data_IF_768840723166
#
_entry.id   IF_768840723166
#
_cell.length_a   1.000
_cell.length_b   1.000
_cell.length_c   1.000
_cell.angle_alpha   90.00
_cell.angle_beta   90.00
_cell.angle_gamma   90.00
#
_symmetry.space_group_name_H-M   'P 1'
#
loop_
_entity.id
_entity.type
_entity.pdbx_description
1 polymer ?
#
# COMPACT_ATOMS: atom_id res chain seq x y z
N UNK A 1 -17.06 23.21 46.88
CA UNK A 1 -16.16 22.43 47.69
C UNK A 1 -17.17 21.03 47.82
N UNK A 2 -16.24 19.91 48.47
CA UNK A 2 -16.47 18.31 48.59
C UNK A 2 -16.25 17.73 47.51
N UNK A 3 -14.95 17.04 47.01
CA UNK A 3 -14.01 15.72 47.89
C UNK A 3 -15.00 14.55 47.94
N UNK A 4 -15.26 13.44 46.51
CA UNK A 4 -13.72 12.47 46.11
C UNK A 4 -14.04 11.67 47.87
N UNK A 5 -14.08 10.60 47.33
CA UNK A 5 -13.50 9.06 47.43
C UNK A 5 -14.56 8.05 46.96
N UNK A 6 -14.04 7.14 46.15
CA UNK A 6 -13.65 5.41 46.05
C UNK A 6 -14.71 4.48 46.73
N UNK A 7 -14.67 3.78 45.78
CA UNK A 7 -14.46 2.49 46.16
C UNK A 7 -13.66 1.03 44.61
N UNK A 8 -12.72 1.02 44.89
CA UNK A 8 -12.12 -0.22 44.22
C UNK A 8 -12.39 -1.17 44.84
N UNK A 9 -12.90 -2.41 44.55
CA UNK A 9 -13.51 -4.39 45.02
C UNK A 9 -12.64 -4.89 43.90
N UNK A 10 -11.27 -5.43 44.37
CA UNK A 10 -10.53 -6.53 44.13
C UNK A 10 -11.43 -7.74 45.02
N UNK A 11 -11.22 -8.66 44.09
CA UNK A 11 -11.15 -10.38 44.32
C UNK A 11 -11.31 -11.34 43.36
N UNK A 12 -10.38 -11.82 42.76
CA UNK A 12 -9.39 -12.90 43.31
C UNK A 12 -9.64 -14.34 42.88
N UNK A 13 -9.17 -14.98 41.78
CA UNK A 13 -9.46 -16.06 41.96
C UNK A 13 -8.71 -16.85 41.24
N UNK A 14 -7.88 -17.56 41.83
CA UNK A 14 -6.20 -18.27 41.26
C UNK A 14 -6.55 -19.52 40.70
N UNK A 15 -6.11 -19.66 39.26
CA UNK A 15 -5.74 -21.26 39.16
C UNK A 15 -4.43 -21.19 38.93
N UNK A 16 -3.47 -21.82 39.82
CA UNK A 16 -2.23 -22.51 39.52
C UNK A 16 -2.46 -24.00 39.59
N UNK A 17 -2.35 -24.31 38.73
CA UNK A 17 -2.26 -25.75 37.65
C UNK A 17 -1.00 -25.83 36.34
N UNK A 18 0.48 -26.52 37.48
CA UNK A 18 0.68 -27.73 37.63
C UNK A 18 1.94 -28.12 36.79
N UNK A 19 2.98 -27.89 36.81
CA UNK A 19 4.34 -28.11 37.08
C UNK A 19 4.63 -29.68 36.44
N UNK A 20 4.38 -30.60 35.48
CA UNK A 20 5.29 -32.16 35.70
C UNK A 20 6.03 -31.79 34.48
N UNK A 21 7.30 -32.29 35.40
CA UNK A 21 8.53 -32.71 34.53
C UNK A 21 9.00 -34.53 34.76
N UNK A 22 9.65 -35.18 33.99
CA UNK A 22 10.15 -36.39 33.51
C UNK A 22 9.20 -37.27 32.31
N UNK A 23 10.20 -37.82 32.34
CA UNK A 23 11.36 -38.49 31.63
C UNK A 23 12.08 -38.84 30.31
N UNK A 24 12.85 -39.16 30.44
CA UNK A 24 13.95 -39.51 28.92
C UNK A 24 13.91 -40.79 28.71
N UNK A 25 14.06 -41.42 27.01
CA UNK A 25 14.98 -41.91 27.41
C UNK A 25 14.39 -42.84 26.07
N UNK A 26 14.47 -43.35 24.90
CA UNK A 26 15.52 -44.12 24.47
C UNK A 26 15.19 -44.60 22.68
N UNK A 27 16.07 -43.98 21.89
CA UNK A 27 16.66 -44.98 21.07
C UNK A 27 16.21 -45.88 20.08
N UNK A 28 16.21 -45.51 18.80
CA UNK A 28 16.73 -46.36 17.39
C UNK A 28 16.69 -45.47 16.08
N UNK A 29 17.81 -45.26 15.95
CA UNK A 29 18.79 -45.58 14.48
C UNK A 29 18.06 -46.46 14.09
N UNK A 30 18.23 -46.54 12.53
CA UNK A 30 19.02 -46.32 11.62
C UNK A 30 18.01 -46.53 10.28
N UNK A 31 18.44 -46.15 9.42
CA UNK A 31 20.14 -46.16 8.53
C UNK A 31 19.74 -44.98 7.05
N UNK A 32 20.49 -44.46 6.83
CA UNK A 32 21.70 -44.32 6.14
C UNK A 32 21.94 -45.12 4.34
N UNK A 33 22.07 -44.64 3.51
CA UNK A 33 23.38 -43.72 3.20
C UNK A 33 23.39 -43.24 1.86
N UNK A 34 23.26 -42.32 1.53
CA UNK A 34 24.67 -41.63 1.19
C UNK A 34 25.43 -41.84 -0.25
N UNK A 35 25.56 -41.18 -1.11
CA UNK A 35 27.21 -40.63 -2.04
C UNK A 35 27.31 -39.48 -2.30
N UNK A 36 27.66 -38.43 -1.90
CA UNK A 36 29.02 -38.47 -1.88
C UNK A 36 29.71 -38.56 -3.85
N UNK A 37 30.97 -37.69 -4.39
CA UNK A 37 31.34 -36.23 -3.47
C UNK A 37 32.25 -35.69 -4.69
N UNK A 38 33.09 -34.73 -4.84
CA UNK A 38 34.37 -33.86 -5.08
C UNK A 38 33.85 -33.04 -5.90
N UNK A 39 34.22 -31.44 -5.57
CA UNK A 39 36.12 -30.87 -5.26
C UNK A 39 36.85 -30.87 -6.33
N UNK A 40 37.05 -29.65 -6.31
CA UNK A 40 38.62 -29.32 -6.71
C UNK A 40 38.68 -27.66 -7.07
N UNK A 41 39.26 -27.34 -6.26
CA UNK A 41 39.95 -25.91 -6.07
C UNK A 41 41.31 -25.69 -7.73
N UNK A 42 40.96 -24.07 -7.70
CA UNK A 42 41.80 -23.24 -8.57
C UNK A 42 41.37 -22.08 -9.17
N UNK A 43 41.71 -20.65 -8.52
CA UNK A 43 43.16 -20.27 -8.86
C UNK A 43 43.09 -19.70 -10.10
N UNK A 44 42.81 -18.26 -10.35
CA UNK A 44 43.82 -17.47 -10.82
C UNK A 44 43.42 -15.57 -11.49
N UNK A 45 44.33 -14.85 -10.84
CA UNK A 45 44.23 -13.37 -11.19
C UNK A 45 44.36 -13.39 -12.64
N UNK A 46 43.70 -11.90 -12.96
CA UNK A 46 44.39 -10.83 -13.86
C UNK A 46 42.99 -9.74 -13.99
N UNK A 47 43.30 -8.72 -13.10
CA UNK A 47 43.02 -7.72 -14.64
C UNK A 47 44.45 -6.82 -14.50
N UNK A 48 44.63 -6.22 -15.80
CA UNK A 48 45.08 -4.80 -15.50
C UNK A 48 44.20 -3.87 -16.53
N UNK A 49 44.13 -2.74 -16.35
CA UNK A 49 44.63 -1.13 -16.99
C UNK A 49 43.94 -1.08 -18.33
N UNK A 50 43.88 0.36 -18.38
CA UNK A 50 43.87 1.54 -19.10
C UNK A 50 44.12 2.11 -20.28
N UNK A 51 43.38 3.24 -21.09
CA UNK A 51 43.34 4.99 -20.27
C UNK A 51 42.58 4.99 -22.14
N UNK A 52 42.26 5.98 -22.12
CA UNK A 52 42.03 7.69 -21.98
C UNK A 52 42.11 8.21 -23.36
N UNK A 53 41.90 9.47 -22.96
CA UNK A 53 42.27 10.45 -24.12
C UNK A 53 40.84 11.52 -24.87
N UNK A 54 40.72 12.40 -24.17
CA UNK A 54 41.09 13.76 -24.82
C UNK A 54 39.79 13.81 -25.75
N UNK A 55 38.55 14.20 -25.38
CA UNK A 55 38.90 16.24 -25.54
C UNK A 55 38.74 16.94 -26.64
N UNK A 56 37.82 17.72 -27.46
CA UNK A 56 38.33 19.37 -28.19
C UNK A 56 36.65 19.25 -28.47
N UNK A 57 36.28 20.32 -27.40
CA UNK A 57 36.33 22.22 -28.23
C UNK A 57 35.70 22.51 -29.40
N UNK A 58 35.00 23.18 -29.62
CA UNK A 58 34.37 24.44 -29.10
C UNK A 58 33.91 25.14 -30.06
N UNK A 59 32.44 25.48 -30.01
CA UNK A 59 32.04 26.82 -30.94
C UNK A 59 30.40 27.42 -30.57
N UNK A 60 30.35 28.26 -29.13
CA UNK A 60 29.76 29.75 -29.64
C UNK A 60 29.34 29.54 -31.35
N UNK A 61 27.94 30.63 -31.48
CA UNK A 61 27.16 31.63 -30.82
C UNK A 61 25.72 31.31 -31.82
N UNK A 62 24.85 31.87 -31.12
CA UNK A 62 24.32 33.36 -30.33
C UNK A 62 22.69 33.37 -30.60
N UNK A 63 22.58 34.24 -29.68
CA UNK A 63 20.73 34.91 -29.52
C UNK A 63 20.53 35.43 -30.41
N UNK A 64 19.23 35.04 -30.71
CA UNK A 64 18.00 35.79 -30.89
C UNK A 64 16.60 35.47 -30.94
N UNK A 65 16.24 36.55 -30.01
CA UNK A 65 14.90 36.64 -30.07
C UNK A 65 14.19 36.59 -30.87
N UNK A 66 12.77 36.04 -30.66
CA UNK A 66 11.08 35.98 -31.38
C UNK A 66 9.87 35.73 -30.67
N UNK A 67 9.71 36.50 -29.55
CA UNK A 67 8.09 36.38 -29.19
C UNK A 67 7.40 35.67 -30.57
N UNK A 68 6.87 34.53 -30.58
CA UNK A 68 5.97 34.45 -31.60
C UNK A 68 4.42 33.60 -30.36
N UNK A 69 3.40 34.41 -30.51
CA UNK A 69 2.04 33.66 -29.27
C UNK A 69 1.63 32.96 -30.54
N UNK A 70 1.67 31.83 -29.83
CA UNK A 70 0.91 30.68 -30.50
C UNK A 70 0.04 29.96 -29.61
N UNK A 71 -1.07 30.20 -29.81
CA UNK A 71 -2.47 29.57 -29.32
C UNK A 71 -2.43 28.05 -28.42
N UNK A 72 -2.05 28.14 -27.10
CA UNK A 72 -2.28 26.62 -26.50
C UNK A 72 -3.53 26.36 -26.42
N UNK A 73 -4.32 26.18 -27.51
CA UNK A 73 -5.77 25.14 -26.97
C UNK A 73 -5.62 24.83 -25.84
N UNK A 74 -6.11 25.16 -25.08
CA UNK A 74 -6.83 24.60 -23.89
C UNK A 74 -7.43 23.32 -23.69
N UNK A 75 -6.12 22.09 -23.23
CA UNK A 75 -7.20 20.62 -23.31
C UNK A 75 -7.44 20.81 -21.46
N UNK A 76 -8.21 21.65 -21.18
CA UNK A 76 -9.14 22.04 -19.78
C UNK A 76 -9.49 20.22 -19.76
N UNK A 77 -9.02 19.33 -19.44
CA UNK A 77 -9.46 18.16 -19.27
C UNK A 77 -10.64 18.42 -18.00
N UNK A 78 -11.85 18.42 -18.11
CA UNK A 78 -12.97 18.56 -17.51
C UNK A 78 -12.79 18.17 -15.78
N UNK A 79 -12.02 18.86 -14.95
CA UNK A 79 -11.48 18.48 -13.52
C UNK A 79 -13.44 18.65 -12.97
N UNK A 80 -14.39 17.56 -13.03
CA UNK A 80 -15.49 17.53 -12.32
C UNK A 80 -14.94 17.64 -10.91
N UNK A 81 -15.73 18.56 -10.17
CA UNK A 81 -15.25 19.08 -9.04
C UNK A 81 -16.05 18.17 -7.82
N UNK A 82 -15.72 17.17 -7.89
CA UNK A 82 -15.80 15.64 -7.45
C UNK A 82 -15.77 15.30 -5.68
N UNK A 83 -15.19 16.70 -5.16
CA UNK A 83 -14.57 16.52 -3.86
C UNK A 83 -15.44 17.50 -2.64
N UNK A 84 -16.13 16.73 -2.18
CA UNK A 84 -16.44 17.63 -0.57
C UNK A 84 -15.32 18.30 0.19
N UNK A 85 -16.02 19.24 0.99
CA UNK A 85 -14.51 19.93 1.67
C UNK A 85 -14.36 18.31 2.84
N UNK A 86 -15.21 17.63 3.55
CA UNK A 86 -15.09 16.76 4.56
C UNK A 86 -13.93 15.51 4.08
N UNK A 87 -13.61 15.40 2.95
CA UNK A 87 -12.58 14.68 3.16
C UNK A 87 -11.34 14.59 4.12
N UNK A 88 -10.89 13.28 4.41
CA UNK A 88 -9.57 13.05 4.85
C UNK A 88 -8.21 13.07 4.35
N UNK A 89 -8.57 12.87 3.14
CA UNK A 89 -7.48 12.83 1.91
C UNK A 89 -8.27 12.49 0.63
N UNK A 90 -7.53 12.70 -0.76
CA UNK A 90 -7.69 12.59 -1.97
C UNK A 90 -7.12 11.16 -2.67
N UNK A 91 -7.61 9.96 -2.91
CA UNK A 91 -7.18 9.12 -3.29
C UNK A 91 -6.69 9.20 -4.72
N UNK A 92 -7.06 10.05 -5.78
CA UNK A 92 -6.64 9.95 -6.92
C UNK A 92 -5.13 10.45 -6.91
N UNK A 93 -4.88 11.56 -5.90
CA UNK A 93 -3.61 12.13 -5.99
C UNK A 93 -2.56 11.37 -5.41
N UNK A 94 -2.78 9.65 -5.28
CA UNK A 94 -1.64 8.81 -4.89
C UNK A 94 -1.91 7.94 -6.24
N UNK A 95 -2.22 8.22 -7.15
CA UNK A 95 -1.86 7.62 -8.54
C UNK A 95 -1.14 7.80 -8.86
N UNK A 96 -0.33 7.04 -9.85
CA UNK A 96 1.08 6.96 -10.03
C UNK A 96 2.31 7.76 -9.26
N UNK A 97 2.23 8.00 -8.05
CA UNK A 97 3.18 8.70 -6.50
C UNK A 97 4.13 7.22 -6.52
N UNK A 98 5.30 7.68 -6.11
CA UNK A 98 6.53 7.06 -5.51
C UNK A 98 6.42 6.83 -3.80
N UNK A 99 6.68 6.44 -3.51
CA UNK A 99 6.73 6.07 -1.78
C UNK A 99 7.68 7.71 -1.34
N UNK A 100 8.28 7.85 -2.27
CA UNK A 100 9.02 9.03 -1.67
C UNK A 100 7.51 10.30 -1.24
N UNK A 101 7.06 10.82 -2.65
CA UNK A 101 6.16 11.77 -2.67
C UNK A 101 4.77 11.49 -1.78
N UNK A 102 4.69 10.00 -1.63
CA UNK A 102 3.14 9.51 -0.47
C UNK A 102 4.06 9.92 1.22
N UNK A 103 5.35 9.54 1.29
CA UNK A 103 5.82 10.19 2.19
C UNK A 103 6.00 11.36 3.09
N UNK A 104 6.48 12.04 1.68
CA UNK A 104 6.11 13.73 1.83
C UNK A 104 4.55 14.19 2.48
N UNK A 105 3.71 13.44 1.84
CA UNK A 105 2.80 14.01 2.39
C UNK A 105 2.18 13.24 3.70
N UNK A 106 2.23 11.95 4.06
CA UNK A 106 1.90 11.56 5.52
C UNK A 106 2.96 10.72 6.71
N UNK A 107 4.31 11.36 6.58
CA UNK A 107 5.12 11.24 6.71
C UNK A 107 5.74 9.73 6.97
N UNK A 108 6.92 8.92 7.23
CA UNK A 108 7.52 7.61 7.21
C UNK A 108 6.56 6.41 7.55
N UNK A 109 6.75 5.27 6.64
CA UNK A 109 5.59 4.16 6.95
C UNK A 109 6.11 3.86 8.53
N UNK A 110 5.07 3.15 9.16
CA UNK A 110 5.38 2.66 10.22
C UNK A 110 5.81 1.16 10.20
N UNK A 111 5.28 0.35 9.20
CA UNK A 111 6.18 -0.76 8.96
C UNK A 111 6.56 -0.99 7.05
N UNK A 112 7.15 -1.98 6.94
CA UNK A 112 7.42 -2.24 5.23
C UNK A 112 7.40 -3.23 5.35
N UNK A 113 6.31 -4.31 4.32
CA UNK A 113 6.54 -5.74 3.75
C UNK A 113 6.85 -6.06 2.33
N UNK A 114 7.78 -6.88 2.05
CA UNK A 114 8.28 -7.20 0.70
C UNK A 114 6.81 -8.43 0.44
N UNK A 115 6.32 -8.09 -0.74
CA UNK A 115 4.92 -9.12 -1.17
C UNK A 115 5.47 -9.54 -2.41
N UNK A 116 4.74 -10.61 -2.99
CA UNK A 116 4.07 -10.98 -4.27
C UNK A 116 2.72 -10.32 -4.78
N UNK A 117 2.75 -9.66 -5.54
CA UNK A 117 1.66 -9.05 -5.62
C UNK A 117 1.04 -9.15 -7.56
N UNK A 118 0.03 -9.56 -7.65
CA UNK A 118 -0.31 -10.79 -8.92
C UNK A 118 -1.08 -9.56 -10.06
N UNK A 119 -0.65 -9.81 -11.02
CA UNK A 119 -1.46 -8.88 -11.99
C UNK A 119 -2.77 -9.44 -12.35
N UNK A 120 -4.35 -8.40 -12.30
CA UNK A 120 -5.38 -9.07 -12.35
C UNK A 120 -5.44 -9.57 -13.57
N UNK A 121 -6.29 -11.22 -13.44
CA UNK A 121 -6.90 -12.02 -14.75
C UNK A 121 -5.74 -12.91 -14.47
N UNK A 122 -4.55 -12.88 -14.37
CA UNK A 122 -3.28 -13.76 -14.98
C UNK A 122 -2.94 -14.71 -13.57
N UNK A 123 -1.84 -15.50 -13.49
CA UNK A 123 -1.22 -16.12 -12.41
C UNK A 123 0.45 -15.54 -12.10
N UNK A 124 0.28 -14.41 -12.84
CA UNK A 124 1.72 -13.38 -12.93
C UNK A 124 1.96 -13.07 -11.08
N UNK A 125 3.20 -12.95 -11.05
CA UNK A 125 3.50 -12.17 -9.54
C UNK A 125 4.55 -11.41 -10.23
N UNK A 126 4.63 -10.07 -9.28
CA UNK A 126 5.45 -9.20 -9.37
C UNK A 126 6.12 -8.72 -8.41
N UNK A 127 7.50 -8.54 -7.80
CA UNK A 127 8.16 -8.14 -6.33
C UNK A 127 7.33 -6.80 -6.09
N UNK A 128 6.60 -6.31 -4.84
CA UNK A 128 6.64 -5.69 -4.31
C UNK A 128 6.43 -5.27 -3.04
N UNK A 129 6.36 -3.61 -2.68
CA UNK A 129 6.39 -3.40 -1.14
C UNK A 129 5.39 -2.46 -0.72
N UNK A 130 4.58 -3.40 0.71
CA UNK A 130 3.57 -2.91 1.12
C UNK A 130 3.96 -1.88 2.52
N UNK A 131 3.50 -0.35 1.89
CA UNK A 131 4.41 0.38 3.35
C UNK A 131 3.11 0.54 4.08
N UNK A 132 3.02 1.27 5.33
CA UNK A 132 2.11 1.01 6.57
C UNK A 132 1.84 2.01 7.28
N UNK A 133 1.25 3.26 6.99
CA UNK A 133 1.13 4.91 7.34
C UNK A 133 0.21 4.59 8.70
N UNK A 134 0.83 5.80 8.84
CA UNK A 134 -0.85 6.40 10.24
C UNK A 134 -1.18 5.72 11.26
N UNK A 135 -0.05 4.65 11.68
CA UNK A 135 -0.90 3.57 12.52
C UNK A 135 -2.01 2.73 11.63
N UNK A 136 -1.42 1.73 10.62
CA UNK A 136 -1.96 1.21 9.96
C UNK A 136 -3.29 1.48 9.30
N UNK A 137 -3.95 2.72 9.60
CA UNK A 137 -4.81 3.53 8.37
C UNK A 137 -4.40 3.18 7.24
N UNK A 138 -3.84 3.81 6.67
CA UNK A 138 -3.29 3.90 5.47
C UNK A 138 -2.58 2.18 4.93
N UNK A 139 -2.89 1.47 4.23
CA UNK A 139 -1.33 0.55 3.65
C UNK A 139 -1.34 0.59 1.67
N UNK A 140 -0.34 1.10 1.31
CA UNK A 140 -0.29 0.93 0.08
C UNK A 140 1.07 0.22 -0.50
N UNK A 141 0.45 -0.17 -1.39
CA UNK A 141 1.41 -1.39 -2.30
C UNK A 141 2.03 -0.18 -3.49
N UNK A 142 3.20 -0.72 -3.41
CA UNK A 142 4.33 -0.08 -4.37
C UNK A 142 4.77 -1.60 -5.60
N UNK A 143 4.24 -0.80 -6.87
CA UNK A 143 4.74 -1.81 -7.48
C UNK A 143 6.01 -1.30 -8.52
N UNK A 144 7.15 -1.62 -8.25
CA UNK A 144 8.29 -0.66 -9.61
C UNK A 144 8.72 0.61 -9.35
N UNK A 145 8.05 0.80 -7.70
CA UNK A 145 8.33 2.04 -7.28
C UNK A 145 7.07 2.93 -7.20
N UNK A 146 5.98 2.73 -7.58
CA UNK A 146 4.66 3.31 -7.64
C UNK A 146 3.32 2.76 -7.30
N UNK A 147 3.21 3.51 -6.56
CA UNK A 147 1.37 3.45 -5.99
C UNK A 147 0.88 3.22 -6.86
N UNK A 148 0.38 1.28 -6.68
CA UNK A 148 -0.32 0.24 -7.12
C UNK A 148 -2.10 0.13 -6.63
N UNK A 149 -1.83 -0.09 -5.72
CA UNK A 149 -2.71 -0.23 -4.62
C UNK A 149 -2.90 1.04 -3.25
N UNK A 150 -3.82 1.08 -2.63
CA UNK A 150 -4.09 1.77 -1.54
C UNK A 150 -5.20 1.15 -0.38
N UNK A 151 -4.88 0.71 0.54
CA UNK A 151 -6.06 0.45 1.53
C UNK A 151 -6.14 1.56 2.83
N UNK A 152 -7.53 1.99 2.79
CA UNK A 152 -8.07 2.71 3.41
C UNK A 152 -8.99 2.16 4.70
N UNK A 153 -8.51 2.02 6.13
CA UNK A 153 -9.06 1.55 7.02
C UNK A 153 -9.76 2.62 7.34
N UNK A 154 -11.16 2.45 7.49
CA UNK A 154 -12.48 3.50 8.25
C UNK A 154 -13.07 3.34 9.69
N UNK A 155 -10.82 3.35 10.17
CA UNK A 155 -11.27 2.51 11.86
C UNK A 155 -11.66 4.01 12.58
N UNK A 156 -11.65 5.52 12.55
CA UNK A 156 -12.02 6.50 13.27
C UNK A 156 -13.47 6.84 13.04
N UNK A 157 -13.99 6.33 12.38
CA UNK A 157 -16.05 6.88 12.16
C UNK A 157 -16.53 5.04 11.90
N UNK A 158 -17.39 5.13 12.48
CA UNK A 158 -18.49 3.81 12.63
C UNK A 158 -19.31 4.24 11.81
N UNK A 159 -19.12 3.86 10.16
CA UNK A 159 -19.83 3.96 9.04
C UNK A 159 -20.49 2.46 8.82
N UNK A 160 -21.93 2.51 9.12
CA UNK A 160 -22.63 1.72 9.22
C UNK A 160 -22.48 1.24 7.44
N UNK A 161 -22.71 0.03 6.76
CA UNK A 161 -22.54 -0.70 5.51
C UNK A 161 -23.95 -1.10 5.15
N UNK A 162 -24.63 -0.06 4.71
CA UNK A 162 -25.83 0.27 3.98
C UNK A 162 -25.70 1.25 3.17
N UNK A 163 -27.13 1.65 1.84
CA UNK A 163 -27.13 2.83 0.99
C UNK A 163 -27.01 4.20 1.86
N UNK A 164 -27.31 4.18 2.99
CA UNK A 164 -27.52 5.74 3.58
C UNK A 164 -26.57 6.26 3.83
N UNK A 165 -25.55 5.25 4.85
CA UNK A 165 -24.43 5.44 5.10
C UNK A 165 -22.79 5.59 4.17
N UNK A 166 -22.83 4.56 3.42
CA UNK A 166 -21.42 4.14 2.44
C UNK A 166 -21.12 5.14 1.93
N UNK A 167 -21.48 6.19 1.49
CA UNK A 167 -21.16 7.52 0.76
C UNK A 167 -20.20 7.88 1.65
N UNK A 168 -20.59 8.02 2.68
CA UNK A 168 -19.47 9.20 3.71
C UNK A 168 -18.02 8.03 3.74
N UNK A 169 -18.48 7.06 3.83
CA UNK A 169 -16.88 6.22 3.32
C UNK A 169 -15.62 6.66 2.12
N UNK A 170 -16.83 6.83 1.06
CA UNK A 170 -16.26 7.13 -0.52
C UNK A 170 -16.01 8.63 -0.23
N UNK A 171 -16.73 9.99 0.11
CA UNK A 171 -16.53 10.96 0.77
C UNK A 171 -15.03 11.20 1.52
N UNK A 172 -14.91 10.82 2.66
CA UNK A 172 -13.53 10.54 3.47
C UNK A 172 -12.18 10.07 2.86
N UNK A 173 -12.46 9.51 1.91
CA UNK A 173 -11.18 8.89 0.97
C UNK A 173 -11.22 9.98 -0.52
N UNK A 174 -11.63 10.74 -0.58
CA UNK A 174 -11.97 12.26 -1.15
C UNK A 174 -12.16 11.48 -2.82
N UNK A 175 -13.37 10.44 -2.67
CA UNK A 175 -13.69 9.72 -3.63
C UNK A 175 -15.09 10.51 -4.12
N UNK A 176 -15.65 10.55 -5.84
CA UNK A 176 -16.68 11.03 -6.11
C UNK A 176 -18.18 9.91 -5.41
N UNK A 177 -19.31 10.77 -4.96
CA UNK A 177 -20.14 9.88 -3.67
C UNK A 177 -21.23 9.55 -5.04
N UNK A 178 -21.43 10.66 -5.92
CA UNK A 178 -22.57 10.01 -7.20
C UNK A 178 -22.12 9.49 -7.88
N UNK A 179 -22.34 8.26 -7.53
CA UNK A 179 -21.36 7.00 -8.19
C UNK A 179 -22.25 5.20 -8.51
N UNK A 180 -23.56 4.85 -8.83
CA UNK A 180 -23.86 3.94 -8.54
C UNK A 180 -22.38 2.29 -8.41
N UNK A 181 -22.93 1.52 -7.61
CA UNK A 181 -22.16 0.57 -7.13
C UNK A 181 -22.65 -0.50 -8.70
N UNK A 182 -21.46 -1.39 -9.30
CA UNK A 182 -21.57 -2.20 -10.56
C UNK A 182 -21.49 -3.62 -9.85
N UNK A 183 -21.35 -4.14 -8.36
CA UNK A 183 -21.43 -4.95 -7.68
C UNK A 183 -21.65 -4.53 -6.34
N UNK A 184 -23.05 -5.24 -5.65
CA UNK A 184 -23.78 -5.59 -4.36
C UNK A 184 -23.91 -7.23 -4.09
N UNK A 185 -23.13 -7.11 -2.69
CA UNK A 185 -23.03 -8.36 -2.28
C UNK A 185 -23.58 -8.03 -0.49
N UNK A 186 -23.51 -9.00 0.12
CA UNK A 186 -23.34 -8.61 1.33
C UNK A 186 -22.39 -8.44 2.01
N UNK A 187 -21.23 -9.00 1.92
CA UNK A 187 -19.95 -8.33 2.34
C UNK A 187 -19.32 -7.16 1.33
N UNK A 188 -19.68 -6.90 0.06
CA UNK A 188 -18.76 -5.65 -0.49
C UNK A 188 -19.61 -5.17 -1.31
N UNK A 189 -19.33 -3.72 -1.70
CA UNK A 189 -19.92 -2.75 -2.69
C UNK A 189 -18.89 -2.67 -3.86
N UNK A 190 -19.00 -2.98 -5.07
CA UNK A 190 -17.52 -2.60 -6.02
C UNK A 190 -18.23 -0.71 -6.82
N UNK A 191 -17.34 -0.31 -6.75
CA UNK A 191 -17.76 0.88 -8.16
C UNK A 191 -16.74 1.12 -8.43
N UNK A 192 -17.06 1.57 -9.89
CA UNK A 192 -15.63 1.46 -11.07
C UNK A 192 -16.09 3.13 -11.33
N UNK A 193 -15.09 3.21 -12.74
CA UNK A 193 -14.93 4.94 -12.96
C UNK A 193 -15.40 6.22 -12.20
N UNK A 194 -14.36 5.70 -11.02
CA UNK A 194 -14.56 7.03 -10.09
C UNK A 194 -13.48 8.36 -10.38
N UNK A 195 -13.23 8.39 -11.56
CA UNK A 195 -12.51 9.41 -11.89
C UNK A 195 -10.92 8.81 -12.23
N UNK A 196 -9.52 9.32 -11.13
CA UNK A 196 -8.34 9.36 -11.40
C UNK A 196 -7.88 7.69 -11.10
N UNK A 197 -9.38 6.62 -10.33
CA UNK A 197 -8.84 5.33 -9.70
C UNK A 197 -10.00 4.34 -10.35
N UNK A 198 -9.23 3.50 -10.54
CA UNK A 198 -9.96 2.38 -11.53
C UNK A 198 -10.87 1.55 -11.38
N UNK A 199 -10.77 1.20 -9.71
CA UNK A 199 -11.46 0.22 -9.25
C UNK A 199 -11.80 0.53 -7.54
N UNK A 200 -13.24 1.26 -6.97
CA UNK A 200 -12.76 0.76 -5.28
C UNK A 200 -14.00 -0.44 -5.02
N UNK A 201 -13.37 -1.41 -4.14
CA UNK A 201 -14.31 -1.85 -3.45
C UNK A 201 -14.21 -1.88 -2.28
N UNK A 202 -15.22 -1.47 -1.12
CA UNK A 202 -16.02 -0.91 0.18
C UNK A 202 -15.86 -2.85 0.87
N UNK A 203 -15.12 -3.25 1.31
CA UNK A 203 -15.72 -4.36 2.39
C UNK A 203 -16.57 -3.90 3.73
N UNK A 204 -17.41 -4.83 4.37
CA UNK A 204 -17.43 -5.27 5.73
C UNK A 204 -17.18 -6.02 6.20
N UNK A 205 -17.39 -5.31 8.10
CA UNK A 205 -17.16 -6.71 8.89
C UNK A 205 -18.12 -6.14 9.76
N UNK A 206 -19.34 -7.53 10.22
CA UNK A 206 -20.36 -7.01 10.60
C UNK A 206 -21.30 -6.10 10.24
N UNK A 207 -21.87 -5.08 10.49
CA UNK A 207 -22.77 -4.25 9.49
C UNK A 207 -21.87 -3.09 9.72
N UNK A 208 -20.88 -2.92 9.98
CA UNK A 208 -19.79 -1.71 9.57
C UNK A 208 -18.97 -1.80 8.59
N UNK A 209 -18.56 -0.77 7.65
CA UNK A 209 -17.73 -0.51 7.13
C UNK A 209 -16.23 -1.13 7.40
N UNK A 210 -15.37 -1.87 6.88
CA UNK A 210 -13.96 -2.13 7.16
C UNK A 210 -12.84 -1.68 6.88
N UNK A 211 -12.97 -1.40 5.73
CA UNK A 211 -11.65 -0.59 4.74
C UNK A 211 -12.24 -0.50 3.25
N UNK A 212 -11.63 0.39 2.42
CA UNK A 212 -11.72 0.66 1.20
C UNK A 212 -10.70 0.18 0.74
N UNK A 213 -10.70 -0.90 -0.77
CA UNK A 213 -9.62 -1.44 -1.20
C UNK A 213 -9.70 -0.59 -2.50
N UNK A 214 -8.57 -0.07 -2.96
CA UNK A 214 -8.48 1.08 -4.00
C UNK A 214 -7.76 0.77 -4.68
N UNK A 215 -8.17 0.67 -6.10
CA UNK A 215 -7.07 0.25 -7.50
C UNK A 215 -6.65 1.87 -8.14
N UNK A 216 -4.92 1.92 -7.85
CA UNK A 216 -4.82 2.97 -8.23
C UNK A 216 -3.82 2.79 -9.70
N UNK A 217 -3.67 1.59 -10.20
CA UNK A 217 -2.72 1.44 -11.24
C UNK A 217 -3.91 0.32 -12.57
N UNK A 218 -4.24 0.40 -13.26
CA UNK A 218 -4.98 -0.67 -14.14
C UNK A 218 -4.48 -1.73 -14.59
N UNK A 219 -3.11 -1.74 -14.32
CA UNK A 219 -2.43 -3.52 -14.74
C UNK A 219 -3.30 -4.51 -13.50
N UNK A 220 -3.91 -4.08 -12.55
CA UNK A 220 -3.83 -4.68 -11.13
C UNK A 220 -5.52 -4.26 -10.72
N UNK A 221 -6.23 -3.74 -11.61
CA UNK A 221 -8.05 -3.92 -11.61
C UNK A 221 -8.41 -5.30 -12.58
#
# INVERSE_FOLDING_TARGET
>A
MKKLTTLFLIIGLLFVTACSKDTKQNEQETSETKADKQDSTNSSTSDPEKEDSEATETTTTEEENSTAEGEAENNESGQKDYLTSEHQFVASELTNSSEKQISERWGKPNRSEKIKFRYSGTTEFVPAVVNYYQNDKYEVTFVEGKAARLVYSVIDEEIMFNEEEMTRALELAGLPVDVEETTDTDTAFVYNDLGDVYEVTMFSKGDFVDYLYIILDEAYK
#
